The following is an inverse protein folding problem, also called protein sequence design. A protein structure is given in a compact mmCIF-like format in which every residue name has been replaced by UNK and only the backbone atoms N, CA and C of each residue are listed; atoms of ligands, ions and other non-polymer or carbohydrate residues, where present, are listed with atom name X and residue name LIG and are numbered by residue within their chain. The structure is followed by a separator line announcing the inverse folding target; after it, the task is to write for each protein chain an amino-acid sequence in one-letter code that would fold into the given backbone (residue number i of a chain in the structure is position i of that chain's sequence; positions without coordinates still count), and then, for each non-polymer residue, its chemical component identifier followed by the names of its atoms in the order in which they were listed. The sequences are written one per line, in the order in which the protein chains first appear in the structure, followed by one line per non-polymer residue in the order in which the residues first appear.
data_IF_593328188236
#
_entry.id   IF_593328188236
#
_cell.length_a   1.000
_cell.length_b   1.000
_cell.length_c   1.000
_cell.angle_alpha   90.00
_cell.angle_beta   90.00
_cell.angle_gamma   90.00
#
_symmetry.space_group_name_H-M   'P 1'
#
loop_
_entity.id
_entity.type
_entity.pdbx_description
1 polymer ?
#
# COMPACT_ATOMS: atom_id res chain seq x y z
N UNK A 1 33.12 -9.08 16.67
CA UNK A 1 31.48 -9.19 16.57
C UNK A 1 30.93 -9.04 16.32
N UNK A 2 30.58 -7.51 16.55
CA UNK A 2 29.38 -6.82 15.93
C UNK A 2 29.33 -6.76 14.42
N UNK A 3 31.22 -6.28 13.86
CA UNK A 3 31.07 -6.62 12.39
C UNK A 3 30.18 -8.35 11.69
N UNK A 4 30.80 -8.75 12.34
CA UNK A 4 30.08 -10.49 11.83
C UNK A 4 28.38 -10.41 12.08
N UNK A 5 28.06 -9.98 13.18
CA UNK A 5 26.49 -9.59 13.09
C UNK A 5 25.91 -8.70 12.73
N UNK A 6 26.15 -7.94 11.92
CA UNK A 6 26.19 -6.74 11.05
C UNK A 6 25.56 -7.72 9.61
N UNK A 7 27.31 -8.33 9.48
CA UNK A 7 27.69 -8.94 8.22
C UNK A 7 26.50 -10.05 8.14
N UNK A 8 26.07 -10.48 9.05
CA UNK A 8 25.23 -12.18 9.01
C UNK A 8 23.66 -11.62 8.30
N UNK A 9 23.40 -10.35 9.31
CA UNK A 9 21.97 -9.72 9.26
C UNK A 9 21.78 -8.90 8.10
N UNK A 10 22.77 -8.45 7.09
CA UNK A 10 22.59 -8.18 5.83
C UNK A 10 22.67 -9.15 4.79
N UNK A 11 23.35 -10.32 5.17
CA UNK A 11 23.31 -11.52 4.21
C UNK A 11 21.54 -11.62 4.41
N UNK A 12 20.98 -11.85 5.05
CA UNK A 12 19.45 -12.04 5.81
C UNK A 12 18.63 -11.55 5.12
N UNK A 13 18.85 -9.52 4.85
CA UNK A 13 18.43 -8.97 3.99
C UNK A 13 18.43 -9.32 2.51
N UNK A 14 19.16 -10.00 2.00
CA UNK A 14 18.92 -10.65 0.95
C UNK A 14 18.32 -11.71 0.47
N UNK A 15 18.22 -12.52 1.82
CA UNK A 15 17.81 -14.10 2.01
C UNK A 15 15.69 -13.98 2.15
N UNK A 16 15.73 -13.01 2.89
CA UNK A 16 14.43 -12.64 3.34
C UNK A 16 12.82 -12.42 2.53
N UNK A 17 11.77 -13.52 2.70
CA UNK A 17 10.96 -13.82 2.49
C UNK A 17 9.87 -12.80 2.03
N UNK A 18 10.03 -11.97 2.57
CA UNK A 18 8.91 -10.41 2.21
C UNK A 18 9.59 -9.96 0.80
N UNK A 19 10.70 -9.68 0.39
CA UNK A 19 11.07 -9.32 -0.76
C UNK A 19 10.87 -9.96 -1.99
N UNK A 20 10.78 -10.86 -1.80
CA UNK A 20 10.34 -12.00 -2.92
C UNK A 20 8.70 -11.87 -3.15
N UNK A 21 7.96 -11.63 -1.83
CA UNK A 21 6.57 -11.76 -2.12
C UNK A 21 6.06 -10.39 -2.53
N UNK A 22 6.76 -9.41 -1.80
CA UNK A 22 7.01 -7.82 -2.45
C UNK A 22 6.68 -7.35 -3.99
N UNK A 23 7.90 -8.70 -4.72
CA UNK A 23 8.17 -8.21 -5.73
C UNK A 23 7.65 -9.15 -6.57
N UNK A 24 6.59 -10.35 -6.25
CA UNK A 24 6.11 -10.71 -6.81
C UNK A 24 4.65 -10.12 -7.29
N UNK A 25 4.09 -9.81 -6.02
CA UNK A 25 2.72 -9.17 -6.16
C UNK A 25 2.99 -7.63 -6.76
N UNK A 26 4.10 -7.05 -6.71
CA UNK A 26 4.28 -5.92 -7.96
C UNK A 26 4.01 -6.13 -9.04
N UNK A 27 4.65 -7.44 -9.38
CA UNK A 27 4.89 -7.69 -10.62
C UNK A 27 3.27 -8.47 -10.90
N UNK A 28 2.22 -9.05 -10.56
CA UNK A 28 1.55 -9.21 -11.19
C UNK A 28 0.02 -8.15 -10.84
N UNK A 29 0.22 -7.06 -9.71
CA UNK A 29 -0.09 -5.86 -10.03
C UNK A 29 0.12 -4.93 -11.17
N UNK A 30 0.91 -4.88 -11.66
CA UNK A 30 1.40 -3.61 -13.09
C UNK A 30 1.49 -4.41 -13.86
N UNK A 31 1.71 -5.81 -14.15
CA UNK A 31 1.42 -6.42 -15.74
C UNK A 31 0.16 -7.31 -15.43
N UNK A 32 -0.72 -7.59 -14.90
CA UNK A 32 -1.86 -8.15 -14.93
C UNK A 32 -2.84 -7.31 -15.75
N UNK A 33 -3.95 -7.86 -16.52
CA UNK A 33 -4.62 -7.23 -17.12
C UNK A 33 -5.46 -6.77 -15.90
N UNK A 34 -6.15 -5.26 -16.24
CA UNK A 34 -6.82 -4.58 -14.68
C UNK A 34 -8.19 -5.36 -14.52
N UNK A 35 -8.78 -6.12 -15.98
CA UNK A 35 -10.01 -6.59 -16.24
C UNK A 35 -10.55 -5.67 -17.17
N UNK A 36 -10.62 -6.42 -18.55
CA UNK A 36 -11.30 -6.04 -19.90
C UNK A 36 -12.87 -6.88 -19.72
N UNK A 37 -13.59 -5.83 -19.35
CA UNK A 37 -15.06 -5.95 -19.64
C UNK A 37 -15.54 -6.82 -20.95
N UNK A 38 -16.67 -7.60 -21.07
CA UNK A 38 -16.93 -8.65 -21.93
C UNK A 38 -17.21 -7.87 -23.10
N UNK A 39 -16.66 -8.58 -23.98
CA UNK A 39 -17.09 -8.69 -25.17
C UNK A 39 -18.19 -8.79 -26.18
N UNK A 40 -19.15 -8.14 -25.86
CA UNK A 40 -20.61 -8.35 -26.52
C UNK A 40 -20.87 -8.38 -27.99
N UNK A 41 -20.88 -9.29 -28.69
CA UNK A 41 -21.07 -9.02 -30.14
C UNK A 41 -22.32 -8.23 -30.51
N UNK A 42 -22.18 -6.83 -31.31
CA UNK A 42 -23.52 -6.23 -31.41
C UNK A 42 -24.37 -7.31 -32.31
N UNK A 43 -25.52 -7.33 -31.35
CA UNK A 43 -26.72 -8.56 -32.12
C UNK A 43 -26.77 -9.82 -31.58
N UNK A 44 -25.44 -10.13 -30.81
CA UNK A 44 -25.04 -11.19 -30.25
C UNK A 44 -25.87 -11.57 -28.74
N UNK A 45 -26.80 -10.79 -28.27
CA UNK A 45 -27.44 -10.02 -26.81
C UNK A 45 -28.26 -11.74 -26.60
N UNK A 46 -27.68 -12.68 -25.50
CA UNK A 46 -28.53 -13.74 -25.27
C UNK A 46 -30.18 -12.95 -24.30
N UNK A 47 -30.80 -13.72 -24.47
CA UNK A 47 -32.40 -13.06 -24.04
C UNK A 47 -32.24 -13.11 -22.65
N UNK A 48 -31.86 -11.79 -22.24
CA UNK A 48 -31.92 -11.21 -21.04
C UNK A 48 -33.16 -11.33 -20.41
N UNK A 49 -33.60 -11.00 -19.45
CA UNK A 49 -34.56 -11.08 -18.52
C UNK A 49 -34.73 -9.24 -18.95
N UNK A 50 -36.01 -9.06 -19.00
CA UNK A 50 -36.56 -7.62 -18.60
C UNK A 50 -35.36 -7.38 -16.97
N UNK A 51 -35.07 -6.08 -16.94
CA UNK A 51 -34.65 -5.52 -16.14
C UNK A 51 -32.92 -6.26 -15.96
N UNK A 52 -32.09 -6.70 -17.07
CA UNK A 52 -30.74 -7.37 -16.86
C UNK A 52 -29.89 -6.29 -17.58
N UNK A 53 -30.48 -5.48 -18.15
CA UNK A 53 -29.76 -4.05 -18.62
C UNK A 53 -29.45 -2.94 -18.26
N UNK A 54 -30.21 -2.52 -17.19
CA UNK A 54 -30.16 -1.89 -16.23
C UNK A 54 -29.13 -1.03 -15.93
N UNK A 55 -28.47 0.26 -16.15
CA UNK A 55 -27.14 0.72 -15.86
C UNK A 55 -26.04 0.66 -16.67
N UNK A 56 -26.38 -0.12 -18.05
CA UNK A 56 -25.41 0.07 -19.02
C UNK A 56 -24.79 1.14 -19.44
N UNK A 57 -24.29 1.98 -19.97
CA UNK A 57 -24.03 2.86 -20.70
C UNK A 57 -22.96 2.60 -21.83
N UNK A 58 -22.59 3.63 -22.43
CA UNK A 58 -21.58 3.39 -23.99
C UNK A 58 -20.27 4.23 -23.51
N UNK A 59 -19.40 3.89 -23.91
CA UNK A 59 -17.98 4.42 -23.96
C UNK A 59 -17.88 4.97 -25.49
N UNK A 60 -18.00 6.11 -25.80
CA UNK A 60 -17.51 6.69 -26.54
C UNK A 60 -16.23 6.80 -27.61
N UNK A 61 -15.03 6.80 -26.11
CA UNK A 61 -13.50 6.27 -26.38
C UNK A 61 -13.24 5.32 -27.25
N UNK A 62 -13.98 4.08 -26.04
CA UNK A 62 -13.91 2.43 -26.80
C UNK A 62 -14.94 2.25 -28.24
N UNK A 63 -15.88 3.16 -28.16
CA UNK A 63 -16.99 2.54 -29.00
C UNK A 63 -17.74 1.31 -28.83
N UNK A 64 -18.19 0.90 -27.50
CA UNK A 64 -18.54 -0.34 -27.00
C UNK A 64 -19.33 -0.02 -25.70
N UNK A 65 -20.47 -0.96 -25.52
CA UNK A 65 -21.20 -0.76 -24.55
C UNK A 65 -20.24 -1.22 -23.01
N UNK A 66 -20.45 -0.07 -21.91
CA UNK A 66 -20.09 -0.54 -20.74
C UNK A 66 -21.11 -1.21 -19.69
N UNK A 67 -20.48 -2.35 -19.43
CA UNK A 67 -21.52 -3.10 -17.47
C UNK A 67 -21.39 -2.41 -17.01
N UNK A 68 -22.02 -2.16 -15.83
CA UNK A 68 -22.23 -1.88 -14.68
C UNK A 68 -20.67 -1.81 -13.73
N UNK A 69 -20.73 -1.03 -13.72
CA UNK A 69 -19.17 -0.34 -12.76
C UNK A 69 -17.87 -1.01 -13.30
N UNK A 70 -17.95 -0.38 -15.18
CA UNK A 70 -17.02 -0.36 -16.21
C UNK A 70 -16.78 0.86 -16.01
N UNK A 71 -15.47 1.59 -16.17
CA UNK A 71 -15.32 2.86 -16.53
C UNK A 71 -14.17 3.26 -17.30
N UNK A 72 -14.13 4.17 -18.43
CA UNK A 72 -12.87 4.01 -19.30
C UNK A 72 -11.98 5.29 -18.33
N UNK A 73 -10.11 4.48 -18.62
CA UNK A 73 -9.01 5.07 -18.47
C UNK A 73 -8.50 5.76 -19.71
N UNK A 74 -8.34 7.42 -19.08
CA UNK A 74 -7.75 7.84 -20.33
C UNK A 74 -5.98 7.04 -20.66
N UNK A 75 -5.80 7.31 -19.17
CA UNK A 75 -3.94 6.91 -18.85
C UNK A 75 -3.65 5.50 -19.74
N UNK A 76 -4.67 4.55 -19.32
CA UNK A 76 -4.01 3.10 -20.53
C UNK A 76 -5.56 2.75 -21.34
N UNK A 77 -5.57 3.77 -21.75
CA UNK A 77 -6.65 4.12 -23.46
C UNK A 77 -8.09 3.08 -23.73
N UNK A 78 -8.25 2.12 -22.28
CA UNK A 78 -9.10 1.28 -22.38
C UNK A 78 -10.23 1.00 -20.98
N UNK A 79 -11.47 0.86 -21.31
CA UNK A 79 -12.44 0.41 -20.45
C UNK A 79 -11.54 -0.51 -18.94
N UNK A 80 -12.18 -0.19 -18.33
CA UNK A 80 -11.72 -1.56 -17.23
C UNK A 80 -13.02 -1.48 -16.22
N UNK A 81 -13.04 -3.21 -15.83
CA UNK A 81 -14.36 -3.92 -15.35
C UNK A 81 -14.16 -3.47 -13.78
N UNK A 82 -14.80 -2.96 -12.91
CA UNK A 82 -15.00 -2.34 -11.52
C UNK A 82 -13.50 -1.30 -11.25
N UNK A 83 -13.26 -1.11 -11.94
CA UNK A 83 -12.29 -0.05 -11.80
C UNK A 83 -12.24 0.83 -10.54
N UNK A 84 -10.93 0.44 -9.93
CA UNK A 84 -10.49 1.49 -8.75
C UNK A 84 -10.37 2.77 -9.62
N UNK A 85 -8.59 2.71 -9.46
CA UNK A 85 -8.42 3.62 -10.14
C UNK A 85 -7.56 3.26 -11.03
N UNK A 86 -6.45 4.46 -11.72
CA UNK A 86 -5.09 4.15 -12.42
C UNK A 86 -4.20 4.61 -11.18
N UNK A 87 -3.06 4.01 -11.05
CA UNK A 87 -2.13 3.73 -10.15
C UNK A 87 -0.98 4.23 -10.80
N UNK A 88 -0.17 5.61 -10.91
CA UNK A 88 1.20 5.28 -11.42
C UNK A 88 2.19 5.07 -10.84
N UNK A 89 2.24 4.38 -9.72
CA UNK A 89 3.16 3.69 -8.67
C UNK A 89 3.35 2.42 -9.40
N UNK A 90 2.62 1.62 -10.08
CA UNK A 90 2.24 0.47 -10.47
C UNK A 90 1.82 0.64 -12.18
N UNK A 91 1.92 2.02 -12.58
CA UNK A 91 1.92 1.91 -13.55
C UNK A 91 0.75 1.47 -14.43
N UNK A 92 0.24 1.24 -14.31
CA UNK A 92 -1.32 0.20 -14.24
C UNK A 92 -2.89 0.62 -13.86
N UNK A 93 -4.27 0.41 -14.02
CA UNK A 93 -5.02 0.37 -13.38
C UNK A 93 -5.32 -0.57 -12.38
N UNK A 94 -5.80 -0.49 -11.34
CA UNK A 94 -6.45 -0.99 -10.38
C UNK A 94 -7.82 -1.62 -10.56
N UNK A 95 -8.31 -2.84 -11.34
CA UNK A 95 -9.60 -3.09 -11.45
C UNK A 95 -9.91 -4.68 -10.96
N UNK A 96 -11.05 -5.31 -11.59
CA UNK A 96 -11.55 -6.49 -10.76
C UNK A 96 -10.42 -7.58 -11.20
N UNK A 97 -9.43 -7.66 -12.14
CA UNK A 97 -8.75 -9.15 -12.37
C UNK A 97 -7.55 -8.72 -11.92
N UNK A 98 -7.25 -7.57 -10.93
CA UNK A 98 -5.66 -7.38 -10.29
C UNK A 98 -5.76 -6.59 -9.29
N UNK A 99 -7.24 -6.40 -8.69
CA UNK A 99 -6.61 -5.65 -7.56
C UNK A 99 -6.48 -6.02 -6.00
N UNK A 100 -6.76 -7.65 -6.45
CA UNK A 100 -6.16 -8.88 -5.37
C UNK A 100 -4.57 -8.54 -5.00
N UNK A 101 -4.09 -8.72 -6.16
CA UNK A 101 -2.32 -8.58 -6.37
C UNK A 101 -1.95 -6.89 -5.56
N UNK A 102 -2.84 -6.29 -6.29
CA UNK A 102 -2.74 -4.80 -5.48
C UNK A 102 -2.78 -4.73 -3.78
N UNK A 103 -3.81 -5.27 -3.39
CA UNK A 103 -3.90 -5.26 -1.73
C UNK A 103 -2.83 -6.42 -1.34
N UNK A 104 -2.51 -7.28 -2.17
CA UNK A 104 -1.37 -8.18 -1.31
C UNK A 104 0.34 -7.33 -1.58
N UNK A 105 0.05 -6.32 -2.54
CA UNK A 105 1.35 -5.69 -2.53
C UNK A 105 1.75 -4.64 -2.15
N UNK A 106 0.05 -3.85 -1.41
CA UNK A 106 0.17 -3.16 -0.21
C UNK A 106 0.78 -3.71 0.84
N UNK A 107 0.21 -5.23 1.36
CA UNK A 107 -0.10 -5.39 2.67
C UNK A 107 1.67 -6.13 3.05
N UNK A 108 2.14 -6.45 1.71
CA UNK A 108 3.82 -7.06 1.76
C UNK A 108 4.96 -5.37 1.51
N UNK A 109 4.14 -4.34 1.01
CA UNK A 109 4.97 -3.22 1.17
C UNK A 109 5.33 -2.49 2.78
N UNK A 110 3.89 -2.75 3.76
CA UNK A 110 4.03 -2.45 4.96
C UNK A 110 5.00 -3.24 5.48
N UNK A 111 4.74 -4.94 5.66
CA UNK A 111 5.83 -5.65 6.01
C UNK A 111 7.40 -5.43 5.75
N UNK A 112 7.60 -4.95 4.30
CA UNK A 112 9.03 -4.73 4.51
C UNK A 112 9.00 -3.49 4.69
N UNK A 113 8.57 -2.56 4.75
CA UNK A 113 8.63 -1.34 5.39
C UNK A 113 8.96 -1.24 7.01
N UNK A 114 7.97 -2.27 7.64
CA UNK A 114 8.51 -2.11 9.19
C UNK A 114 10.11 -3.22 9.33
N UNK A 115 9.71 -4.15 8.87
CA UNK A 115 11.15 -4.57 8.53
C UNK A 115 12.45 -3.97 8.29
N UNK A 116 12.63 -3.15 7.38
CA UNK A 116 13.51 -2.07 6.79
C UNK A 116 13.53 -0.79 8.12
N UNK A 117 12.27 -0.29 9.11
CA UNK A 117 12.54 0.40 9.81
C UNK A 117 12.75 -0.72 11.07
N UNK A 118 12.87 -1.48 11.66
CA UNK A 118 13.40 -2.31 12.97
C UNK A 118 14.52 -2.87 12.83
N UNK A 119 15.03 -2.69 11.72
CA UNK A 119 16.42 -3.36 10.85
C UNK A 119 17.14 -1.87 10.90
N UNK A 120 17.03 -0.74 10.25
CA UNK A 120 17.71 0.59 10.51
C UNK A 120 17.40 1.30 12.28
N UNK A 121 16.40 0.69 12.95
CA UNK A 121 16.76 0.76 14.75
C UNK A 121 17.88 -0.02 15.14
N UNK A 122 17.65 -1.10 14.75
CA UNK A 122 18.78 -2.28 15.46
C UNK A 122 19.77 -1.77 15.46
N UNK A 123 20.23 -1.94 14.11
CA UNK A 123 21.90 -1.02 13.64
C UNK A 123 21.88 0.20 14.21
N UNK A 124 21.15 1.45 14.22
CA UNK A 124 21.78 2.32 15.03
C UNK A 124 21.80 2.31 16.61
N UNK A 125 20.79 1.38 17.28
CA UNK A 125 21.40 1.01 18.72
C UNK A 125 22.42 0.15 19.02
N UNK A 126 23.29 -0.91 17.68
CA UNK A 126 24.72 -1.22 18.00
C UNK A 126 25.43 -0.59 17.70
N UNK A 127 25.19 0.86 16.68
CA UNK A 127 26.16 1.99 16.69
C UNK A 127 26.44 2.71 17.81
N UNK A 128 25.38 3.06 18.33
CA UNK A 128 25.80 4.15 19.40
C UNK A 128 26.48 3.43 20.47
N UNK A 129 27.66 3.78 20.60
CA UNK A 129 28.52 3.70 21.70
C UNK A 129 27.99 3.78 23.13
N UNK A 130 28.44 3.07 24.26
CA UNK A 130 27.88 3.19 25.50
C UNK A 130 28.56 4.42 26.01
N UNK A 131 27.49 5.49 25.51
CA UNK A 131 27.86 7.27 25.87
C UNK A 131 28.15 7.27 27.54
N UNK A 132 27.43 6.64 28.10
CA UNK A 132 27.50 6.49 29.36
C UNK A 132 28.72 6.75 30.18
N UNK A 133 30.03 5.80 29.59
CA UNK A 133 31.52 6.26 30.62
C UNK A 133 32.41 7.87 29.55
N UNK A 134 31.77 8.57 29.11
CA UNK A 134 32.17 9.50 28.66
C UNK A 134 31.74 11.37 28.65
N UNK A 135 30.72 11.01 28.84
CA UNK A 135 29.79 12.23 29.42
C UNK A 135 30.10 12.84 31.01
N UNK A 136 30.18 11.93 31.97
CA UNK A 136 30.69 11.80 33.50
C UNK A 136 31.91 12.54 33.88
N UNK A 137 32.94 13.02 33.03
CA UNK A 137 34.03 13.36 32.89
C UNK A 137 34.15 14.79 32.66
N UNK A 138 33.06 15.19 31.58
CA UNK A 138 32.78 17.08 31.27
C UNK A 138 32.18 17.46 31.53
N UNK A 139 31.49 17.00 33.21
CA UNK A 139 30.44 17.91 33.49
C UNK A 139 30.73 19.01 34.74
N UNK A 140 32.30 18.62 35.27
CA UNK A 140 33.06 19.30 36.23
C UNK A 140 34.01 19.94 36.14
N UNK A 141 34.45 20.85 34.63
CA UNK A 141 34.97 21.50 34.41
C UNK A 141 33.89 23.27 33.75
N UNK A 142 32.61 22.99 33.44
CA UNK A 142 32.03 24.22 33.33
C UNK A 142 31.47 25.31 34.92
N UNK A 143 32.18 26.08 35.13
CA UNK A 143 31.69 25.83 36.13
C UNK A 143 32.73 27.51 36.65
N UNK A 144 32.58 28.54 35.76
CA UNK A 144 33.49 29.41 35.52
C UNK A 144 32.73 30.02 34.21
N UNK A 145 31.98 31.22 34.64
CA UNK A 145 31.60 32.53 34.01
C UNK A 145 31.17 32.68 32.16
N UNK A 146 30.17 32.29 31.67
CA UNK A 146 29.66 32.38 30.31
C UNK A 146 29.49 33.82 29.98
N UNK A 147 30.25 34.53 29.09
CA UNK A 147 29.89 35.41 27.97
C UNK A 147 29.37 35.23 26.85
N UNK A 148 28.05 35.72 26.31
CA UNK A 148 27.44 35.34 25.33
C UNK A 148 28.12 34.48 24.35
N UNK A 149 29.57 35.09 24.17
CA UNK A 149 30.74 34.27 22.96
C UNK A 149 30.95 33.42 23.15
N UNK A 150 30.97 33.05 24.60
CA UNK A 150 31.04 31.68 25.31
C UNK A 150 30.21 30.55 25.21
N UNK A 151 28.92 30.81 25.18
CA UNK A 151 27.72 30.20 24.86
C UNK A 151 27.21 29.68 23.13
N UNK A 152 27.46 30.82 22.35
CA UNK A 152 27.77 30.51 21.17
C UNK A 152 28.78 29.73 20.42
N UNK A 153 29.71 29.72 21.13
CA UNK A 153 31.15 29.07 20.79
C UNK A 153 30.34 27.27 21.50
N UNK A 154 30.06 26.67 22.21
CA UNK A 154 29.66 25.73 22.99
C UNK A 154 28.74 25.57 22.59
N UNK A 155 27.40 26.34 21.97
CA UNK A 155 26.39 25.57 21.10
C UNK A 155 26.91 24.93 19.73
N UNK A 156 27.70 25.76 19.32
CA UNK A 156 28.49 26.06 18.24
C UNK A 156 29.17 24.28 18.15
N UNK A 157 30.49 24.52 18.98
CA UNK A 157 30.87 23.16 19.31
C UNK A 157 29.80 21.76 19.80
N UNK A 158 28.80 22.22 20.47
CA UNK A 158 28.08 20.75 20.79
C UNK A 158 27.68 20.61 19.42
N UNK A 159 27.11 21.59 18.52
CA UNK A 159 26.62 21.23 16.89
C UNK A 159 27.71 20.36 16.20
N UNK A 160 28.90 20.79 16.15
CA UNK A 160 30.21 19.99 15.30
C UNK A 160 30.43 19.19 15.91
N UNK A 161 30.52 18.97 17.07
CA UNK A 161 30.52 17.50 18.13
C UNK A 161 29.66 16.32 17.97
N UNK A 162 28.33 16.89 17.94
CA UNK A 162 27.38 16.24 17.87
C UNK A 162 27.31 15.78 16.12
N UNK A 163 27.75 16.56 14.80
CA UNK A 163 27.36 16.21 13.74
C UNK A 163 29.26 15.25 13.33
N UNK A 164 30.23 15.50 14.51
CA UNK A 164 31.24 14.67 14.54
C UNK A 164 31.19 13.04 15.10
N UNK A 165 30.32 13.20 16.02
CA UNK A 165 30.11 12.20 16.96
C UNK A 165 29.20 10.75 16.42
N UNK A 166 28.35 11.60 16.09
CA UNK A 166 27.67 10.49 14.63
C UNK A 166 28.40 10.30 13.83
N UNK A 167 29.16 9.05 13.56
CA UNK A 167 29.68 8.42 12.62
C UNK A 167 28.23 8.99 11.08
N UNK A 168 29.02 9.52 9.87
CA UNK A 168 28.07 9.24 8.81
C UNK A 168 27.36 8.45 8.30
N UNK A 169 27.79 6.86 8.82
CA UNK A 169 26.48 6.17 8.89
C UNK A 169 25.21 6.04 9.50
N UNK A 170 25.90 6.76 11.43
CA UNK A 170 24.46 6.94 12.34
C UNK A 170 23.70 7.68 11.55
N UNK A 171 24.15 8.98 10.91
CA UNK A 171 22.90 9.96 10.11
C UNK A 171 22.25 8.89 9.32
N UNK A 172 22.77 8.29 8.47
CA UNK A 172 21.96 7.61 7.03
C UNK A 172 21.08 6.49 8.34
N UNK A 173 21.54 6.14 9.05
CA UNK A 173 20.62 5.38 9.81
C UNK A 173 19.93 5.85 10.35
N UNK A 174 20.04 7.00 10.87
CA UNK A 174 18.66 7.38 11.38
C UNK A 174 17.68 8.27 10.20
N UNK A 175 18.36 8.90 9.26
CA UNK A 175 17.70 9.35 7.91
C UNK A 175 16.59 8.05 7.31
N UNK A 176 17.05 6.76 7.42
CA UNK A 176 16.63 5.55 7.18
C UNK A 176 15.77 5.28 7.94
N UNK A 177 15.47 5.11 9.22
CA UNK A 177 14.52 4.75 10.45
C UNK A 177 13.52 6.00 9.76
N UNK A 178 13.88 7.10 10.17
CA UNK A 178 12.57 8.20 10.23
C UNK A 178 11.91 8.24 8.57
N UNK A 179 12.65 8.25 7.51
CA UNK A 179 12.39 8.02 6.47
C UNK A 179 11.32 6.79 6.35
N UNK A 180 11.41 4.98 6.53
CA UNK A 180 10.74 4.04 6.78
C UNK A 180 9.18 4.39 7.64
N UNK A 181 9.31 5.02 9.12
CA UNK A 181 7.97 5.54 9.89
C UNK A 181 7.38 6.50 8.61
N UNK A 182 8.08 6.82 7.79
CA UNK A 182 7.54 8.05 7.23
C UNK A 182 6.46 7.23 6.48
N UNK A 183 7.04 6.79 5.35
CA UNK A 183 6.52 5.74 4.27
C UNK A 183 5.54 4.56 4.97
N UNK A 184 5.69 3.98 6.19
CA UNK A 184 4.98 2.98 7.10
C UNK A 184 3.62 3.30 7.20
N UNK A 185 3.58 4.82 7.78
CA UNK A 185 2.44 5.70 7.82
C UNK A 185 1.34 5.95 7.08
N UNK A 186 2.01 6.39 5.64
CA UNK A 186 1.34 6.33 4.54
C UNK A 186 0.53 5.01 4.02
N UNK A 187 1.39 3.92 4.02
CA UNK A 187 1.38 2.90 3.27
C UNK A 187 0.41 1.97 4.33
N UNK A 188 -0.07 2.24 5.34
CA UNK A 188 -0.72 2.41 6.37
C UNK A 188 -2.32 2.57 5.87
N UNK A 189 -2.10 3.77 5.90
CA UNK A 189 -3.66 4.48 5.76
C UNK A 189 -3.99 4.37 4.07
N UNK A 190 -3.22 4.29 3.02
CA UNK A 190 -3.73 4.09 2.20
C UNK A 190 -4.32 2.20 1.95
N UNK A 191 -3.38 1.70 2.45
CA UNK A 191 -4.04 -0.13 3.00
C UNK A 191 -5.31 -0.14 4.03
N UNK A 192 -5.46 0.93 4.85
CA UNK A 192 -6.95 0.98 5.52
C UNK A 192 -8.18 1.85 4.55
N UNK A 193 -7.68 2.81 3.57
CA UNK A 193 -8.74 3.08 2.72
C UNK A 193 -9.04 2.52 1.98
N UNK A 194 -8.07 1.29 1.25
CA UNK A 194 -8.82 0.60 0.14
C UNK A 194 -9.17 -0.33 1.11
N UNK A 195 -9.15 -1.02 2.32
CA UNK A 195 -9.45 -1.87 2.78
C UNK A 195 -11.00 -1.66 3.45
N UNK A 196 -11.38 -0.61 3.98
CA UNK A 196 -12.36 0.10 4.26
C UNK A 196 -13.67 0.37 3.24
N UNK A 197 -13.00 0.65 1.23
CA UNK A 197 -14.02 0.34 0.51
C UNK A 197 -14.67 -0.96 0.19
N UNK A 198 -13.69 -2.00 0.47
CA UNK A 198 -13.59 -3.22 0.14
C UNK A 198 -14.88 -3.89 1.04
N UNK A 199 -14.68 -3.21 2.40
CA UNK A 199 -15.62 -3.48 3.62
C UNK A 199 -17.12 -3.13 3.01
N UNK A 200 -16.91 -1.94 2.96
CA UNK A 200 -18.17 -1.38 1.92
C UNK A 200 -18.74 -1.81 1.03
N UNK A 201 -18.56 -2.61 0.31
CA UNK A 201 -18.69 -3.45 -1.14
C UNK A 201 -18.62 -2.39 -2.24
N UNK A 202 -17.62 -1.48 -2.17
CA UNK A 202 -17.58 -0.32 -2.49
C UNK A 202 -16.10 -0.24 -3.85
N UNK A 203 -15.94 0.23 -4.70
CA UNK A 203 -15.02 0.97 -5.07
C UNK A 203 -15.10 2.51 -5.06
N UNK A 204 -13.50 3.49 -4.67
CA UNK A 204 -13.31 4.35 -4.74
C UNK A 204 -14.06 4.88 -5.84
N UNK A 205 -14.44 5.24 -7.02
CA UNK A 205 -15.04 5.27 -7.95
C UNK A 205 -16.44 5.05 -7.62
N UNK A 206 -16.91 4.57 -7.17
CA UNK A 206 -18.72 4.10 -6.85
C UNK A 206 -18.79 4.57 -5.66
N UNK A 207 -17.71 5.02 -4.57
CA UNK A 207 -18.05 5.86 -3.87
C UNK A 207 -18.56 7.30 -3.51
N UNK A 208 -17.72 7.78 -4.80
CA UNK A 208 -17.82 8.87 -5.48
C UNK A 208 -19.26 9.61 -6.11
N UNK A 209 -19.34 8.65 -6.53
CA UNK A 209 -20.85 8.32 -8.01
C UNK A 209 -21.96 7.50 -6.87
N UNK A 210 -22.00 7.46 -5.58
CA UNK A 210 -23.60 6.61 -5.05
C UNK A 210 -23.44 7.15 -3.97
N UNK A 211 -24.77 7.91 -3.74
CA UNK A 211 -25.26 8.49 -2.30
C UNK A 211 -26.14 6.85 -1.43
N UNK A 212 -25.72 6.09 -1.99
CA UNK A 212 -27.27 5.03 -1.22
C UNK A 212 -26.70 4.21 -0.57
N UNK A 213 -27.13 3.92 0.80
CA UNK A 213 -26.37 3.22 1.87
C UNK A 213 -25.77 1.61 1.75
N UNK A 214 -24.84 1.73 2.35
CA UNK A 214 -23.75 0.38 2.26
C UNK A 214 -23.64 -0.26 3.11
N UNK A 215 -24.04 -1.13 3.10
CA UNK A 215 -24.36 -2.48 4.12
C UNK A 215 -23.02 -2.67 4.64
N UNK A 216 -22.50 -2.71 5.81
CA UNK A 216 -21.30 -2.76 6.13
C UNK A 216 -21.21 -4.36 6.41
N UNK A 217 -20.39 -5.29 5.58
CA UNK A 217 -20.81 -6.35 5.93
C UNK A 217 -19.12 -7.11 5.95
N UNK A 218 -18.67 -7.79 6.73
CA UNK A 218 -17.15 -8.67 7.10
C UNK A 218 -17.29 -9.92 5.65
N UNK A 219 -18.22 -9.75 5.57
CA UNK A 219 -18.47 -11.13 4.55
C UNK A 219 -18.32 -10.31 2.88
N UNK A 220 -17.95 -9.33 3.24
CA UNK A 220 -17.08 -8.52 1.42
C UNK A 220 -16.19 -9.09 1.83
N UNK A 221 -15.30 -8.70 2.92
CA UNK A 221 -13.95 -8.88 2.78
C UNK A 221 -13.69 -10.57 2.43
N UNK A 222 -13.99 -11.26 2.89
CA UNK A 222 -14.29 -12.51 2.92
C UNK A 222 -14.71 -13.19 1.37
N UNK A 223 -15.76 -12.85 0.31
CA UNK A 223 -15.78 -12.52 -1.03
C UNK A 223 -14.72 -12.06 -1.94
N UNK A 224 -14.62 -10.99 -1.41
CA UNK A 224 -12.92 -10.41 -2.23
C UNK A 224 -11.72 -11.22 -1.80
N UNK A 225 -11.57 -11.76 -0.84
CA UNK A 225 -10.15 -12.76 -0.42
C UNK A 225 -10.35 -14.21 -0.73
N UNK A 226 -11.17 -14.69 -0.57
CA UNK A 226 -12.02 -15.97 -1.08
C UNK A 226 -11.62 -16.57 -2.29
N UNK A 227 -11.27 -17.54 -2.73
CA UNK A 227 -11.42 -18.00 -4.02
C UNK A 227 -12.95 -18.05 -4.72
N UNK A 228 -12.99 -17.07 -5.98
CA UNK A 228 -14.05 -17.33 -6.76
C UNK A 228 -13.41 -17.18 -8.52
N UNK A 229 -12.43 -17.59 -8.86
CA UNK A 229 -12.05 -17.59 -9.76
C UNK A 229 -12.15 -19.06 -10.53
N UNK A 230 -12.93 -20.18 -10.75
CA UNK A 230 -13.08 -20.99 -11.82
C UNK A 230 -14.21 -21.75 -11.69
N UNK A 231 -15.62 -21.60 -11.09
CA UNK A 231 -16.31 -22.24 -11.17
C UNK A 231 -17.81 -21.02 -11.18
N UNK A 232 -18.06 -20.14 -10.41
CA UNK A 232 -19.17 -19.38 -10.49
C UNK A 232 -19.57 -18.54 -12.39
N UNK A 233 -18.73 -18.61 -13.03
CA UNK A 233 -18.90 -17.60 -14.72
C UNK A 233 -19.48 -18.95 -15.37
N UNK A 234 -19.49 -19.95 -15.13
CA UNK A 234 -20.06 -20.76 -16.31
C UNK A 234 -21.05 -22.06 -15.15
N UNK A 235 -21.89 -21.64 -14.15
CA UNK A 235 -23.06 -22.01 -13.84
C UNK A 235 -24.24 -20.98 -13.82
N UNK A 236 -25.53 -21.33 -14.67
CA UNK A 236 -26.43 -20.42 -14.24
C UNK A 236 -26.94 -20.25 -12.89
N UNK A 237 -27.23 -19.23 -12.34
CA UNK A 237 -27.93 -18.51 -11.34
C UNK A 237 -28.69 -19.86 -10.61
N UNK A 238 -28.24 -20.48 -9.88
CA UNK A 238 -29.77 -21.47 -9.26
C UNK A 238 -29.49 -21.19 -7.89
N UNK A 239 -29.56 -20.26 -7.39
CA UNK A 239 -30.07 -19.61 -5.73
C UNK A 239 -30.40 -18.80 -5.93
N UNK A 240 -31.95 -18.22 -6.11
CA UNK A 240 -32.20 -17.36 -5.91
C UNK A 240 -32.87 -17.42 -4.04
N UNK A 241 -32.07 -16.88 -3.42
CA UNK A 241 -32.75 -16.37 -1.66
C UNK A 241 -33.69 -15.27 -2.00
N UNK A 242 -34.84 -15.92 -1.76
CA UNK A 242 -36.18 -15.27 -2.08
C UNK A 242 -35.88 -13.57 -1.20
N UNK A 243 -36.03 -12.55 -1.24
CA UNK A 243 -36.06 -11.43 -0.75
C UNK A 243 -37.50 -11.26 -0.37
N UNK A 244 -38.03 -11.51 1.13
CA UNK A 244 -39.24 -11.18 1.32
C UNK A 244 -39.13 -9.99 1.46
N UNK A 245 -40.02 -9.40 -0.08
CA UNK A 245 -40.57 -7.86 0.53
C UNK A 245 -41.45 -8.11 1.87
N UNK A 246 -41.34 -7.17 3.28
CA UNK A 246 -42.38 -6.83 3.63
C UNK A 246 -42.91 -5.60 3.46
N UNK A 247 -44.14 -5.67 3.31
CA UNK A 247 -45.35 -4.73 3.01
C UNK A 247 -45.38 -3.42 4.22
#
# INVERSE_FOLDING_TARGET
MQELVVETFTRSMFCCCPSHIYGLHYILAAFSDAGTPQFIVWGSYPTVRKDDLLDYTFCVYCSRPKSPRTHHCSSCGKCVLDMDHHCPFIGNCVGAANHRYFICFLIAAVISVAYAATMSAYSALHMLPSVTEGTATQMHKVRGSIALTGLLMEIFTFWVTSAVLFSARGLVLLYLFVASISVEIGLTVLLWQQLYFIYEGRTYLTSLTSEGEAERDCRNLYRFFGFPYLSARYFPSWCSSRKIHRK
#
